data_IF_906743775044
#
_entry.id   IF_906743775044
#
_cell.length_a   1.000
_cell.length_b   1.000
_cell.length_c   1.000
_cell.angle_alpha   90.00
_cell.angle_beta   90.00
_cell.angle_gamma   90.00
#
_symmetry.space_group_name_H-M   'P 1'
#
loop_
_entity.id
_entity.type
_entity.pdbx_description
1 polymer ?
#
# COMPACT_ATOMS: atom_id res chain seq x y z
N UNK A 1 -5.32 -4.08 -11.67
CA UNK A 1 -6.55 -3.29 -10.82
C UNK A 1 -6.49 -4.61 -9.53
N UNK A 2 -6.32 -3.70 -8.14
CA UNK A 2 -6.53 -4.79 -7.30
C UNK A 2 -7.36 -3.86 -6.25
N UNK A 3 -8.42 -4.98 -5.67
CA UNK A 3 -9.40 -4.38 -4.59
C UNK A 3 -9.09 -5.25 -2.91
N UNK A 4 -9.00 -4.79 -2.29
CA UNK A 4 -9.17 -5.53 -1.12
C UNK A 4 -9.95 -4.61 -0.16
N UNK A 5 -11.33 -5.69 0.24
CA UNK A 5 -12.09 -5.30 1.06
C UNK A 5 -12.21 -5.55 2.41
N UNK A 6 -12.42 -4.55 3.49
CA UNK A 6 -12.52 -5.31 4.77
C UNK A 6 -13.45 -4.37 5.29
N UNK A 7 -13.60 -4.75 6.93
CA UNK A 7 -14.67 -4.17 7.84
C UNK A 7 -14.02 -3.01 8.51
N UNK A 8 -14.43 -1.91 9.18
CA UNK A 8 -13.38 -0.82 9.39
C UNK A 8 -13.51 -1.41 10.80
N UNK A 9 -14.09 -1.98 11.54
CA UNK A 9 -13.57 -2.17 13.22
C UNK A 9 -13.25 -0.91 13.77
N UNK A 10 -12.17 -1.26 14.43
CA UNK A 10 -11.26 0.00 15.15
C UNK A 10 -10.44 0.86 14.13
N UNK A 11 -10.10 0.47 12.94
CA UNK A 11 -9.69 1.13 11.83
C UNK A 11 -9.74 2.87 11.88
N UNK A 12 -8.83 3.50 12.01
CA UNK A 12 -8.90 4.67 11.10
C UNK A 12 -8.96 4.73 9.43
N UNK A 13 -9.63 5.06 9.42
CA UNK A 13 -9.87 5.29 7.87
C UNK A 13 -9.00 6.20 7.35
N UNK A 14 -9.41 7.48 7.63
CA UNK A 14 -8.52 8.54 7.53
C UNK A 14 -7.24 8.45 7.13
N UNK A 15 -6.71 8.24 8.21
CA UNK A 15 -5.14 7.96 8.22
C UNK A 15 -4.60 6.76 7.48
N UNK A 16 -5.52 5.85 6.86
CA UNK A 16 -5.36 4.67 5.96
C UNK A 16 -5.16 5.28 4.46
N UNK A 17 -6.29 5.89 4.78
CA UNK A 17 -6.40 7.08 3.21
C UNK A 17 -5.50 7.72 3.12
N UNK A 18 -4.40 8.39 4.07
CA UNK A 18 -3.89 9.57 3.86
C UNK A 18 -1.95 8.81 3.46
N UNK A 19 -2.49 7.28 4.20
CA UNK A 19 -0.97 6.14 3.52
C UNK A 19 -1.14 5.89 2.07
N UNK A 20 -2.80 5.15 1.96
CA UNK A 20 -2.63 4.83 0.44
C UNK A 20 -2.54 6.31 -0.55
N UNK A 21 -3.03 7.05 -0.50
CA UNK A 21 -2.65 8.13 -1.29
C UNK A 21 -1.33 8.38 -2.00
N UNK A 22 0.17 8.30 -0.61
CA UNK A 22 1.27 8.25 -0.74
C UNK A 22 1.56 7.56 -1.66
N UNK A 23 1.46 5.87 -1.93
CA UNK A 23 1.55 5.47 -2.93
C UNK A 23 1.46 5.72 -3.79
N UNK A 24 0.60 6.85 -4.63
CA UNK A 24 0.08 7.07 -5.78
C UNK A 24 1.48 7.49 -6.60
N UNK A 25 2.11 7.44 -7.87
CA UNK A 25 2.91 8.19 -8.28
C UNK A 25 3.83 6.89 -8.77
N UNK A 26 5.18 7.69 -9.60
CA UNK A 26 6.10 6.58 -9.99
C UNK A 26 7.37 6.53 -8.35
N UNK A 27 7.40 5.66 -7.76
CA UNK A 27 8.46 5.09 -6.53
C UNK A 27 8.95 3.85 -6.66
N UNK A 28 10.06 3.81 -5.96
CA UNK A 28 10.85 2.50 -5.85
C UNK A 28 9.98 2.12 -4.60
N UNK A 29 9.48 0.71 -4.89
CA UNK A 29 9.13 -0.42 -3.92
C UNK A 29 9.89 -1.15 -3.18
N UNK A 30 11.10 -1.11 -3.36
CA UNK A 30 12.31 -2.54 -3.11
C UNK A 30 11.73 -2.67 -1.30
N UNK A 31 11.42 -2.15 -0.76
CA UNK A 31 10.80 -2.32 0.64
C UNK A 31 9.40 -2.59 1.04
N UNK A 32 8.57 -2.72 0.20
CA UNK A 32 7.48 -3.54 -0.36
C UNK A 32 7.24 -4.90 -0.82
N UNK A 33 8.36 -5.61 -0.94
CA UNK A 33 8.15 -6.57 -1.70
C UNK A 33 8.88 -7.80 -0.99
N UNK A 34 8.88 -8.85 -1.40
CA UNK A 34 9.74 -10.19 -1.05
C UNK A 34 11.25 -10.40 -1.94
N UNK A 35 11.82 -10.62 -1.88
CA UNK A 35 13.13 -10.86 -2.67
C UNK A 35 13.22 -12.41 -3.30
N UNK A 36 12.84 -12.53 -4.03
CA UNK A 36 13.17 -14.18 -4.87
C UNK A 36 14.28 -14.68 -5.01
N UNK A 37 14.87 -15.35 -4.45
CA UNK A 37 16.58 -15.54 -4.95
C UNK A 37 16.45 -16.45 -6.18
N UNK A 38 15.63 -16.62 -6.79
CA UNK A 38 15.27 -17.05 -7.89
C UNK A 38 15.86 -16.50 -9.52
N UNK A 39 15.47 -15.20 -8.88
CA UNK A 39 14.95 -14.12 -10.04
C UNK A 39 16.06 -12.71 -9.17
N UNK A 40 16.75 -12.51 -10.78
CA UNK A 40 17.32 -11.11 -10.59
C UNK A 40 16.47 -9.79 -10.97
N UNK A 41 16.05 -9.69 -9.91
CA UNK A 41 15.12 -7.90 -10.11
C UNK A 41 15.82 -6.84 -9.90
N UNK A 42 16.42 -6.34 -11.04
CA UNK A 42 17.03 -4.86 -10.92
C UNK A 42 16.69 -3.74 -11.01
N UNK A 43 15.00 -3.63 -10.99
CA UNK A 43 14.23 -2.54 -11.29
C UNK A 43 13.25 -2.55 -10.19
N UNK A 44 13.49 -1.41 -8.94
CA UNK A 44 12.02 -2.08 -8.37
C UNK A 44 11.18 -0.68 -8.56
N UNK A 45 11.08 0.04 -9.45
CA UNK A 45 10.58 1.56 -9.68
C UNK A 45 9.10 0.65 -10.44
N UNK A 46 7.76 1.41 -10.01
CA UNK A 46 6.67 1.01 -10.26
C UNK A 46 5.49 2.05 -10.06
N UNK A 47 4.54 2.02 -11.38
CA UNK A 47 3.79 3.28 -11.18
C UNK A 47 2.60 3.03 -10.48
N UNK A 48 1.96 3.64 -9.59
CA UNK A 48 0.43 3.50 -9.38
C UNK A 48 0.16 4.52 -9.93
N UNK A 49 -1.22 4.30 -10.62
CA UNK A 49 -2.23 4.96 -10.89
C UNK A 49 -3.06 5.83 -10.05
N UNK A 50 -3.71 4.55 -9.32
CA UNK A 50 -4.64 5.23 -8.52
C UNK A 50 -4.45 4.20 -6.52
N UNK A 51 -4.25 5.25 -5.97
CA UNK A 51 -4.30 4.49 -4.33
C UNK A 51 -5.62 5.02 -3.76
N UNK A 52 -6.52 4.37 -2.79
CA UNK A 52 -7.14 5.18 -2.03
C UNK A 52 -8.61 3.78 -1.20
N UNK A 53 -8.34 4.61 -0.27
CA UNK A 53 -9.48 3.81 0.67
C UNK A 53 -11.02 4.40 0.29
N UNK A 54 -11.94 3.50 -0.37
CA UNK A 54 -13.41 3.95 -0.45
C UNK A 54 -14.02 3.46 0.44
N UNK A 55 -15.44 3.55 0.82
CA UNK A 55 -16.38 3.16 1.66
C UNK A 55 -17.47 2.36 0.48
N UNK A 56 -17.38 1.69 1.09
CA UNK A 56 -18.46 0.57 0.23
C UNK A 56 -20.07 0.76 0.59
N UNK A 57 -20.68 -0.27 1.76
CA UNK A 57 -21.30 0.03 2.27
C UNK A 57 -21.52 -0.32 3.73
N UNK A 58 -22.23 0.56 4.80
CA UNK A 58 -22.03 0.19 6.12
C UNK A 58 -20.53 -0.13 6.64
N UNK A 59 -20.26 -1.15 7.85
CA UNK A 59 -18.66 -0.72 7.95
C UNK A 59 -17.73 -1.39 7.35
N UNK A 60 -18.38 -2.08 5.85
CA UNK A 60 -17.24 -2.34 4.42
C UNK A 60 -16.21 -1.00 3.96
N UNK A 61 -15.07 -1.02 3.78
CA UNK A 61 -14.44 -0.42 3.20
C UNK A 61 -13.46 -1.11 1.71
N UNK A 62 -12.54 -0.86 1.05
CA UNK A 62 -11.67 -1.21 0.46
C UNK A 62 -10.75 0.23 -0.14
N UNK A 63 -9.98 -0.90 -0.05
CA UNK A 63 -8.49 -0.55 -0.90
C UNK A 63 -8.23 -0.54 -1.96
N UNK A 64 -8.72 0.22 -2.81
CA UNK A 64 -8.69 0.29 -4.19
C UNK A 64 -7.29 0.77 -5.17
N UNK A 65 -6.68 -0.17 -5.76
CA UNK A 65 -5.38 0.06 -6.14
C UNK A 65 -4.90 -0.40 -7.42
N UNK A 66 -4.73 0.64 -8.69
CA UNK A 66 -3.75 0.37 -9.65
C UNK A 66 -2.81 0.90 -9.79
N UNK A 67 -1.82 -0.16 -10.89
CA UNK A 67 -0.52 0.41 -11.13
C UNK A 67 -0.58 -0.14 -12.68
N UNK A 68 0.85 -0.25 -13.06
CA UNK A 68 1.00 -0.84 -13.99
C UNK A 68 1.70 -1.97 -14.16
N UNK A 69 2.02 -2.66 -13.36
CA UNK A 69 2.88 -3.64 -12.42
C UNK A 69 3.17 -4.10 -11.01
N UNK A 70 3.29 -4.88 -10.58
CA UNK A 70 3.48 -5.32 -9.11
C UNK A 70 4.38 -6.15 -9.07
N UNK A 71 5.56 -5.73 -7.86
CA UNK A 71 6.51 -6.75 -7.44
C UNK A 71 5.61 -8.04 -6.92
N UNK A 72 7.09 -8.86 -6.49
CA UNK A 72 6.48 -10.04 -5.69
C UNK A 72 6.07 -9.53 -4.30
N UNK A 73 4.82 -10.10 -4.14
CA UNK A 73 4.39 -9.92 -2.88
C UNK A 73 4.29 -8.00 -2.60
N UNK A 74 4.32 -7.36 -3.18
CA UNK A 74 4.31 -5.85 -3.14
C UNK A 74 2.94 -5.12 -2.40
N UNK A 75 1.76 -5.60 -3.18
CA UNK A 75 0.72 -5.59 -2.76
C UNK A 75 0.14 -6.30 -1.05
N UNK A 76 0.59 -7.05 -1.08
CA UNK A 76 0.31 -7.66 0.31
C UNK A 76 1.24 -6.38 1.62
N UNK A 77 1.72 -6.53 1.12
CA UNK A 77 3.12 -5.64 1.88
C UNK A 77 2.53 -4.10 2.29
N UNK A 78 1.92 -3.51 1.16
CA UNK A 78 0.93 -2.56 1.27
C UNK A 78 -0.16 -2.59 1.62
N UNK A 79 -0.38 -3.41 1.74
CA UNK A 79 -2.08 -3.60 2.64
C UNK A 79 -1.79 -3.79 4.28
N UNK A 80 -0.50 -4.56 4.55
CA UNK A 80 -0.23 -4.18 5.84
C UNK A 80 0.01 -3.39 6.71
N UNK A 81 0.97 -2.81 5.69
CA UNK A 81 1.46 -1.47 6.59
C UNK A 81 0.02 -0.12 6.42
N UNK A 82 -0.99 -0.26 5.19
CA UNK A 82 -2.21 0.54 5.51
C UNK A 82 -2.78 -0.12 7.49
N UNK A 83 -2.75 -1.05 7.14
CA UNK A 83 -3.42 -1.85 8.53
C UNK A 83 -2.82 -1.55 9.75
N UNK A 84 -1.49 -1.21 9.88
CA UNK A 84 -0.65 -1.29 10.91
C UNK A 84 -1.12 0.35 11.31
N UNK A 85 -1.64 1.73 10.12
CA UNK A 85 -1.46 2.91 10.15
C UNK A 85 -2.87 3.10 10.91
N UNK A 86 -4.05 2.21 10.51
CA UNK A 86 -5.34 2.37 10.71
C UNK A 86 -5.37 1.91 12.52
N UNK A 87 -4.39 0.67 12.98
CA UNK A 87 -4.29 0.67 13.69
C UNK A 87 -3.59 1.88 15.03
N UNK A 88 -3.49 2.63 14.40
CA UNK A 88 -2.13 4.04 15.15
C UNK A 88 -1.22 3.58 15.44
N UNK A 89 -0.41 2.32 15.09
CA UNK A 89 0.49 2.00 15.35
C UNK A 89 1.74 2.58 14.46
N UNK A 90 1.85 3.36 13.67
CA UNK A 90 2.38 3.91 12.58
C UNK A 90 1.90 5.11 12.06
N UNK A 91 2.49 6.36 11.70
CA UNK A 91 2.10 7.41 11.22
C UNK A 91 2.35 7.10 9.45
N UNK A 92 1.00 7.93 9.01
CA UNK A 92 1.53 7.55 7.37
C UNK A 92 2.65 8.11 6.83
N UNK A 93 3.31 8.79 7.42
CA UNK A 93 4.60 9.14 6.82
C UNK A 93 5.68 7.79 6.84
N UNK A 94 5.03 6.95 7.38
CA UNK A 94 6.09 5.96 8.14
C UNK A 94 6.37 5.01 5.83
N UNK A 95 5.22 5.01 4.95
CA UNK A 95 5.38 5.04 3.73
C UNK A 95 6.12 6.01 3.01
N UNK A 96 6.47 7.11 2.86
CA UNK A 96 7.80 7.99 2.72
C UNK A 96 8.95 7.60 3.07
N UNK A 97 8.76 6.72 4.59
CA UNK A 97 10.24 6.70 5.00
C UNK A 97 10.88 5.47 4.01
N UNK A 98 9.84 4.44 4.17
CA UNK A 98 10.03 3.16 3.49
C UNK A 98 10.77 3.11 1.62
N UNK A 99 9.76 4.31 1.06
CA UNK A 99 10.14 4.66 -0.06
C UNK A 99 11.14 5.66 -0.39
N UNK A 100 12.06 6.06 0.43
CA UNK A 100 13.56 6.52 0.67
C UNK A 100 14.51 5.35 0.93
N UNK A 101 14.99 4.96 -0.64
CA UNK A 101 16.33 3.95 -0.26
C UNK A 101 17.34 4.20 -0.49
N UNK A 102 18.09 5.32 0.09
CA UNK A 102 19.32 5.98 0.67
C UNK A 102 19.52 5.84 1.73
#
# INVERSE_FOLDING_TARGET
HYRYIFRKQDLDIELMNQGAKLYQGIHDFRNFCKLDGSKQITNFVREIYQSQIIHLHQDYYCFDLKGSAFLWHQVRCMVAILFTIGQSLESPLIITDLMDTN
#
